data_IF_105081327157
#
_entry.id   IF_105081327157
#
_cell.length_a   1.000
_cell.length_b   1.000
_cell.length_c   1.000
_cell.angle_alpha   90.00
_cell.angle_beta   90.00
_cell.angle_gamma   90.00
#
_symmetry.space_group_name_H-M   'P 1'
#
loop_
_entity.id
_entity.type
_entity.pdbx_description
1 polymer ?
#
# COMPACT_ATOMS: atom_id res chain seq x y z
N UNK A 1 0.47 -20.14 -11.38
CA UNK A 1 0.24 -18.98 -10.72
C UNK A 1 1.09 -18.40 -9.42
N UNK A 2 1.87 -19.32 -9.06
CA UNK A 2 2.52 -19.01 -8.02
C UNK A 2 3.85 -18.39 -8.63
N UNK A 3 4.35 -17.74 -9.46
CA UNK A 3 5.30 -17.45 -10.33
C UNK A 3 4.89 -16.71 -10.88
N UNK A 4 3.92 -16.25 -10.69
CA UNK A 4 3.44 -14.59 -11.45
C UNK A 4 3.45 -13.84 -10.28
N UNK A 5 2.44 -14.80 -9.20
CA UNK A 5 2.58 -14.05 -7.53
C UNK A 5 3.41 -13.39 -7.01
N UNK A 6 4.67 -14.14 -7.33
CA UNK A 6 6.08 -13.87 -7.03
C UNK A 6 6.61 -12.85 -7.87
N UNK A 7 6.34 -11.96 -8.93
CA UNK A 7 7.06 -11.40 -9.84
C UNK A 7 6.18 -9.83 -8.92
N UNK A 8 4.72 -9.94 -8.96
CA UNK A 8 4.18 -8.94 -8.43
C UNK A 8 4.71 -8.65 -7.05
N UNK A 9 4.99 -9.60 -6.34
CA UNK A 9 5.13 -9.32 -5.09
C UNK A 9 6.93 -8.60 -5.30
N UNK A 10 7.72 -8.76 -6.23
CA UNK A 10 8.98 -7.98 -6.44
C UNK A 10 8.40 -6.40 -6.90
N UNK A 11 7.98 -6.50 -8.24
CA UNK A 11 7.35 -5.17 -8.65
C UNK A 11 6.80 -3.85 -7.52
N UNK A 12 5.69 -4.80 -6.68
CA UNK A 12 5.46 -3.98 -5.46
C UNK A 12 6.61 -3.41 -4.72
N UNK A 13 7.25 -4.30 -4.22
CA UNK A 13 8.71 -3.88 -3.17
C UNK A 13 9.26 -3.07 -3.86
N UNK A 14 9.61 -3.29 -5.47
CA UNK A 14 10.59 -1.90 -6.08
C UNK A 14 9.88 -0.69 -5.76
N UNK A 15 8.37 -0.63 -6.23
CA UNK A 15 7.48 0.56 -6.10
C UNK A 15 7.78 1.15 -4.74
N UNK A 16 7.97 0.98 -3.22
CA UNK A 16 7.46 0.83 -1.88
C UNK A 16 9.53 1.27 -1.96
N UNK A 17 10.00 0.47 -2.86
CA UNK A 17 11.46 1.33 -2.76
C UNK A 17 12.00 2.70 -3.16
N UNK A 18 11.34 3.14 -4.26
CA UNK A 18 11.37 4.29 -4.97
C UNK A 18 10.51 5.02 -4.63
N UNK A 19 9.23 4.96 -3.75
CA UNK A 19 8.28 5.76 -3.15
C UNK A 19 8.87 6.27 -1.49
N UNK A 20 9.91 5.92 -1.00
CA UNK A 20 10.47 5.68 0.43
C UNK A 20 10.62 7.38 0.87
N UNK A 21 10.08 8.05 1.49
CA UNK A 21 10.32 8.97 2.07
C UNK A 21 9.45 10.21 1.70
N UNK A 22 8.60 9.73 0.77
CA UNK A 22 7.77 10.79 0.74
C UNK A 22 6.44 10.75 1.69
N UNK A 23 5.48 11.62 1.79
CA UNK A 23 4.94 12.10 2.89
C UNK A 23 3.35 11.64 2.22
N UNK A 24 3.05 11.12 3.77
CA UNK A 24 1.64 9.96 3.67
C UNK A 24 0.68 10.57 4.70
N UNK A 25 -0.66 10.65 4.55
CA UNK A 25 -1.75 10.79 5.50
C UNK A 25 -2.28 9.78 5.80
N UNK A 26 -2.77 8.70 7.03
CA UNK A 26 -3.37 7.96 7.37
C UNK A 26 -5.16 8.41 6.83
N UNK A 27 -5.70 7.62 6.46
CA UNK A 27 -7.20 8.01 6.37
C UNK A 27 -8.11 8.80 7.54
N UNK A 28 -7.06 8.49 8.73
CA UNK A 28 -7.31 9.59 9.71
C UNK A 28 -7.19 10.65 9.72
N UNK A 29 -6.23 11.07 9.00
CA UNK A 29 -5.24 12.34 9.46
C UNK A 29 -4.23 12.15 9.57
N UNK A 30 -3.47 11.23 9.98
CA UNK A 30 -2.18 11.12 11.08
C UNK A 30 -1.06 11.17 9.98
N UNK A 31 -0.01 12.26 9.52
CA UNK A 31 0.55 12.27 8.75
C UNK A 31 2.21 11.19 8.92
N UNK A 32 2.53 10.79 7.99
CA UNK A 32 3.82 9.56 8.60
C UNK A 32 4.27 9.81 6.91
N UNK A 33 6.04 9.28 7.09
CA UNK A 33 6.60 8.76 5.85
C UNK A 33 7.49 7.34 6.63
N UNK A 34 7.81 6.46 5.30
CA UNK A 34 8.53 5.53 5.61
C UNK A 34 10.11 5.42 4.83
N UNK A 35 10.91 4.49 5.34
CA UNK A 35 11.52 3.82 4.64
C UNK A 35 12.07 2.51 4.69
N UNK A 36 12.26 1.84 3.82
CA UNK A 36 12.52 0.55 3.50
C UNK A 36 13.84 0.05 4.34
N UNK A 37 13.70 -0.84 5.42
CA UNK A 37 14.50 -1.41 6.52
C UNK A 37 15.85 -1.87 5.86
N UNK A 38 17.30 -1.49 6.05
CA UNK A 38 18.18 -2.34 5.82
C UNK A 38 18.90 -3.27 6.73
N UNK A 39 19.00 -4.07 6.34
CA UNK A 39 20.60 -4.98 6.95
C UNK A 39 21.87 -4.55 7.15
N UNK A 40 22.71 -4.89 8.40
CA UNK A 40 23.74 -4.24 8.60
C UNK A 40 24.56 -4.15 7.32
N UNK A 41 24.53 -5.39 6.48
CA UNK A 41 25.26 -5.91 4.97
C UNK A 41 24.37 -4.91 4.07
N UNK A 42 23.89 -4.24 3.94
CA UNK A 42 23.08 -3.60 3.13
C UNK A 42 21.93 -4.19 2.55
N UNK A 43 21.74 -5.29 2.48
CA UNK A 43 20.01 -5.56 1.80
C UNK A 43 19.03 -5.25 2.74
N UNK A 44 18.05 -5.28 1.94
CA UNK A 44 16.96 -4.84 2.38
C UNK A 44 16.03 -6.08 3.07
N UNK A 45 15.93 -5.78 4.21
CA UNK A 45 15.14 -6.66 5.23
C UNK A 45 13.97 -7.30 5.05
N UNK A 46 13.07 -6.43 4.10
CA UNK A 46 11.95 -6.68 4.08
C UNK A 46 10.40 -6.01 4.67
N UNK A 47 11.31 -4.68 5.54
CA UNK A 47 10.48 -4.22 6.68
C UNK A 47 10.36 -2.63 6.07
N UNK A 48 9.31 -1.92 6.17
CA UNK A 48 8.80 -0.61 6.47
C UNK A 48 8.89 -0.34 7.49
N UNK A 49 9.91 1.08 7.95
CA UNK A 49 10.54 1.94 9.18
C UNK A 49 9.02 2.55 8.49
N UNK A 50 7.91 3.01 9.27
CA UNK A 50 6.96 3.74 9.45
C UNK A 50 7.35 5.12 10.63
N UNK A 51 7.79 6.06 10.31
CA UNK A 51 8.16 7.29 11.19
C UNK A 51 6.71 8.21 10.94
N UNK A 52 6.39 8.81 12.46
CA UNK A 52 5.06 9.33 12.74
C UNK A 52 5.75 10.24 13.52
N UNK A 53 5.17 11.33 13.94
CA UNK A 53 5.56 12.79 15.16
C UNK A 53 6.35 12.44 16.45
N UNK A 54 5.87 10.85 16.79
CA UNK A 54 6.13 10.82 17.92
C UNK A 54 6.92 8.60 18.32
N UNK A 55 6.68 8.40 17.17
CA UNK A 55 7.14 7.42 17.73
C UNK A 55 7.63 6.57 16.29
N UNK A 56 8.12 5.28 16.21
CA UNK A 56 7.95 4.40 14.96
C UNK A 56 6.97 3.23 14.68
N UNK A 57 6.99 3.16 13.70
CA UNK A 57 6.30 1.31 13.51
C UNK A 57 6.80 0.54 12.42
N UNK A 58 6.74 -0.35 12.91
CA UNK A 58 7.73 -1.63 11.66
C UNK A 58 6.34 -2.00 10.86
N UNK A 59 6.32 -2.34 9.78
CA UNK A 59 5.35 -2.96 8.86
C UNK A 59 6.58 -4.20 8.26
N UNK A 60 5.67 -5.41 8.69
CA UNK A 60 6.07 -6.42 8.31
C UNK A 60 5.95 -6.95 6.42
N UNK A 61 6.99 -7.46 5.46
CA UNK A 61 6.89 -8.27 4.10
C UNK A 61 5.67 -8.62 3.86
N UNK A 62 5.01 -9.58 5.10
CA UNK A 62 4.10 -10.41 5.30
C UNK A 62 2.68 -9.58 5.27
N UNK A 63 2.80 -8.48 6.10
CA UNK A 63 1.54 -8.12 6.23
C UNK A 63 1.25 -7.07 5.06
N UNK A 64 2.44 -6.39 4.26
CA UNK A 64 2.08 -5.57 3.04
C UNK A 64 1.72 -6.37 1.96
N UNK A 65 2.17 -7.61 1.69
CA UNK A 65 2.02 -8.79 0.57
C UNK A 65 0.61 -9.37 0.84
N UNK A 66 -0.02 -9.45 2.29
CA UNK A 66 -1.20 -10.26 2.64
C UNK A 66 -1.93 -8.84 1.95
N UNK A 67 -2.11 -7.99 2.38
CA UNK A 67 -2.91 -6.42 1.62
C UNK A 67 -2.88 -7.02 0.48
N UNK A 68 -2.10 -6.70 -0.12
CA UNK A 68 -1.98 -6.80 -1.63
C UNK A 68 -2.41 -7.74 -2.71
N UNK A 69 -2.08 -9.09 -2.16
CA UNK A 69 -2.80 -10.44 -2.66
C UNK A 69 -4.36 -10.16 -2.55
N UNK A 70 -4.47 -9.48 -1.36
CA UNK A 70 -6.40 -9.15 -1.45
C UNK A 70 -7.17 -8.22 -1.97
N UNK A 71 -5.86 -7.07 -2.84
CA UNK A 71 -6.44 -5.75 -3.28
C UNK A 71 -6.21 -6.98 -4.98
N UNK A 72 -5.58 -7.26 -5.39
CA UNK A 72 -5.33 -8.35 -6.63
C UNK A 72 -6.74 -9.05 -6.81
N UNK A 73 -6.61 -9.98 -5.99
CA UNK A 73 -7.81 -10.63 -5.67
C UNK A 73 -8.96 -10.17 -6.00
N UNK A 74 -8.93 -9.35 -5.63
CA UNK A 74 -10.64 -7.95 -5.85
C UNK A 74 -10.21 -6.98 -7.25
N UNK A 75 -9.03 -7.38 -7.64
CA UNK A 75 -9.31 -6.55 -8.89
C UNK A 75 -9.71 -7.31 -10.47
N UNK A 76 -10.64 -6.64 -11.17
CA UNK A 76 -11.02 -7.41 -11.82
C UNK A 76 -10.75 -7.06 -13.06
N UNK A 77 -11.04 -7.32 -14.36
CA UNK A 77 -10.59 -7.45 -15.64
C UNK A 77 -11.51 -7.61 -16.50
N UNK A 78 -12.01 -6.18 -16.89
CA UNK A 78 -13.65 -6.10 -17.71
C UNK A 78 -13.19 -5.79 -19.55
N UNK A 79 -13.80 -5.85 -20.08
CA UNK A 79 -13.74 -5.97 -21.38
C UNK A 79 -14.55 -4.41 -22.02
N UNK A 80 -14.05 -3.75 -21.95
CA UNK A 80 -14.97 -2.41 -22.38
C UNK A 80 -14.73 -2.25 -23.86
N UNK A 81 -15.40 -2.30 -24.64
CA UNK A 81 -15.46 -1.49 -26.13
C UNK A 81 -14.49 -2.61 -27.00
N UNK A 82 -14.05 -3.84 -26.31
CA UNK A 82 -12.60 -4.55 -26.72
C UNK A 82 -11.68 -4.64 -26.51
N UNK A 83 -11.42 -3.29 -25.23
CA UNK A 83 -10.10 -2.99 -24.63
C UNK A 83 -10.47 -3.97 -23.22
N UNK A 84 -9.26 -4.79 -22.46
CA UNK A 84 -9.13 -5.27 -21.47
C UNK A 84 -9.07 -4.15 -20.10
N UNK A 85 -9.98 -3.54 -19.67
CA UNK A 85 -9.80 -2.71 -18.57
C UNK A 85 -9.68 -3.45 -17.58
N UNK A 86 -8.93 -2.95 -16.29
CA UNK A 86 -8.51 -2.80 -14.85
C UNK A 86 -9.48 -2.26 -13.88
N UNK A 87 -10.45 -3.00 -13.30
CA UNK A 87 -11.08 -2.14 -12.70
C UNK A 87 -10.64 -2.19 -10.96
N UNK A 88 -9.90 -1.07 -10.26
CA UNK A 88 -9.54 -1.45 -9.04
C UNK A 88 -10.26 -1.64 -8.02
N UNK A 89 -10.06 -1.85 -7.30
CA UNK A 89 -11.47 -2.37 -6.61
C UNK A 89 -11.61 -1.08 -5.32
N UNK A 90 -12.77 -0.65 -5.03
CA UNK A 90 -12.76 0.65 -3.48
C UNK A 90 -12.93 0.26 -2.49
N UNK A 91 -12.35 0.90 -2.02
CA UNK A 91 -12.26 0.57 0.00
C UNK A 91 -12.86 1.97 0.37
N UNK A 92 -14.01 1.90 1.42
CA UNK A 92 -14.43 2.72 2.34
C UNK A 92 -13.48 3.06 3.66
N UNK A 93 -12.39 2.04 3.77
CA UNK A 93 -11.46 2.34 4.77
C UNK A 93 -10.88 1.02 4.89
N UNK A 94 -9.25 1.47 5.68
CA UNK A 94 -8.10 0.15 5.61
C UNK A 94 -8.78 -1.08 6.03
N UNK A 95 -9.73 -1.00 7.01
CA UNK A 95 -10.41 -2.63 7.15
C UNK A 95 -10.62 -3.45 6.08
N UNK A 96 -11.28 -3.08 5.54
CA UNK A 96 -12.19 -3.57 4.87
C UNK A 96 -11.58 -4.12 3.54
N UNK A 97 -9.71 -3.66 3.31
CA UNK A 97 -8.80 -4.38 2.79
C UNK A 97 -9.20 -6.01 3.66
N UNK A 98 -8.89 -5.69 5.18
CA UNK A 98 -8.65 -6.98 5.86
C UNK A 98 -8.31 -6.27 7.35
N UNK A 99 -8.23 -6.97 8.34
CA UNK A 99 -7.82 -6.93 9.83
C UNK A 99 -6.10 -7.26 9.70
N UNK A 100 -5.51 -6.62 9.11
CA UNK A 100 -4.08 -6.91 9.43
C UNK A 100 -3.61 -5.97 9.96
N UNK A 101 -1.91 -5.82 10.22
CA UNK A 101 -1.11 -4.95 11.10
C UNK A 101 -0.38 -4.02 10.57
N UNK A 102 -0.91 -2.82 11.14
CA UNK A 102 -0.61 -1.48 10.49
C UNK A 102 -1.13 -1.33 8.88
N UNK A 103 -2.46 -2.03 8.34
CA UNK A 103 -3.15 -1.30 7.33
C UNK A 103 -3.70 -0.05 7.62
N UNK A 104 -3.81 0.45 8.21
CA UNK A 104 -3.88 2.12 7.98
C UNK A 104 -2.82 2.49 6.99
N UNK A 105 -1.76 2.47 7.20
CA UNK A 105 -0.62 2.68 6.58
C UNK A 105 -0.19 2.32 4.95
N UNK A 106 -0.48 0.68 4.92
CA UNK A 106 -0.31 0.36 3.67
C UNK A 106 -1.66 0.89 3.05
N UNK A 107 -3.24 0.83 3.42
CA UNK A 107 -4.16 1.87 2.83
C UNK A 107 -3.11 2.74 1.55
N UNK A 108 -3.25 3.76 2.57
CA UNK A 108 -2.93 5.28 2.38
C UNK A 108 -1.75 5.26 1.01
N UNK A 109 -0.98 4.13 1.68
CA UNK A 109 0.31 4.06 0.08
C UNK A 109 -0.14 3.19 -0.78
N UNK A 110 -1.19 2.54 -0.68
CA UNK A 110 -1.78 1.63 -1.79
C UNK A 110 -2.82 2.31 -2.79
N UNK A 111 -3.63 3.75 -2.10
CA UNK A 111 -4.67 4.83 -2.40
C UNK A 111 -3.26 5.41 -3.35
N UNK A 112 -2.54 6.03 -2.61
CA UNK A 112 -1.32 6.47 -3.72
C UNK A 112 -0.38 6.01 -4.38
N UNK A 113 -0.21 4.80 -4.26
CA UNK A 113 0.41 3.95 -5.59
C UNK A 113 -0.92 3.46 -6.85
N UNK A 114 -2.12 3.94 -6.53
CA UNK A 114 -3.14 3.70 -7.09
C UNK A 114 -3.71 2.49 -7.45
N UNK A 115 -3.62 1.76 -6.49
CA UNK A 115 -3.40 0.61 -6.42
C UNK A 115 -5.31 -0.11 -5.77
N UNK A 116 -5.48 0.77 -5.19
CA UNK A 116 -6.90 0.91 -5.07
C UNK A 116 -8.05 2.53 -5.07
N UNK A 117 -9.45 2.45 -5.07
CA UNK A 117 -10.04 3.32 -5.32
C UNK A 117 -10.58 3.64 -4.04
N UNK A 118 -11.08 4.69 -3.47
CA UNK A 118 -11.25 5.19 -2.32
C UNK A 118 -12.61 6.43 -2.66
N UNK A 119 -13.59 6.65 -1.27
CA UNK A 119 -14.46 7.54 -1.80
C UNK A 119 -14.13 8.96 -1.16
N UNK A 120 -14.54 9.88 -2.05
CA UNK A 120 -13.64 11.30 -2.30
C UNK A 120 -13.59 11.78 -0.80
N UNK A 121 -14.54 11.89 0.16
CA UNK A 121 -14.23 12.37 1.53
C UNK A 121 -13.18 11.47 2.44
N UNK A 122 -12.84 10.55 1.62
CA UNK A 122 -11.23 9.69 2.38
C UNK A 122 -10.39 10.20 1.93
N UNK A 123 -9.99 10.84 0.40
CA UNK A 123 -9.29 11.13 -0.31
C UNK A 123 -8.65 12.81 -0.01
N UNK A 124 -9.90 12.88 0.28
CA UNK A 124 -9.79 14.86 1.19
C UNK A 124 -8.41 14.64 2.28
N UNK A 125 -8.85 13.45 3.36
CA UNK A 125 -8.07 13.42 4.35
C UNK A 125 -6.55 12.80 4.32
N UNK A 126 -6.36 11.68 3.02
CA UNK A 126 -5.35 11.20 2.40
C UNK A 126 -4.31 12.47 1.60
N UNK A 127 -4.64 13.40 1.04
CA UNK A 127 -4.37 14.37 0.67
C UNK A 127 -4.45 15.80 1.34
N UNK A 128 -4.53 15.81 2.88
CA UNK A 128 -4.42 16.86 3.71
C UNK A 128 -2.77 16.63 3.79
N UNK A 129 -1.61 16.58 3.11
CA UNK A 129 -0.49 17.12 3.93
C UNK A 129 0.08 18.52 4.15
N UNK A 130 -0.33 18.11 5.70
CA UNK A 130 0.43 19.23 6.81
C UNK A 130 1.74 19.14 6.79
#
# INVERSE_FOLDING_TARGET
MLEKKTELDKLLWDALLAGQGEFFNTSSGLPFSYVVKRKRNGEYSGELLVSRKESSKTLTRSSVLLAFHKVIDATQICDIDGKAELILPEYKGPKAIGQIFGISYIYSIFWKFELIRVPAKVQEKLMDIK
#
